data_IF_363157427805
#
_entry.id   IF_363157427805
#
_cell.length_a   1.000
_cell.length_b   1.000
_cell.length_c   1.000
_cell.angle_alpha   90.00
_cell.angle_beta   90.00
_cell.angle_gamma   90.00
#
_symmetry.space_group_name_H-M   'P 1'
#
loop_
_entity.id
_entity.type
_entity.pdbx_description
1 polymer ?
#
# COMPACT_ATOMS: atom_id res chain seq x y z
N UNK A 1 77.98 39.73 -31.56
CA UNK A 1 77.14 39.27 -30.33
C UNK A 1 75.70 40.25 -30.25
N UNK A 2 75.11 40.18 -30.84
CA UNK A 2 73.35 39.12 -30.91
C UNK A 2 73.78 39.32 -29.51
N UNK A 3 71.88 39.31 -29.37
CA UNK A 3 70.80 39.78 -28.20
C UNK A 3 70.03 40.77 -28.00
N UNK A 4 69.18 40.85 -29.00
CA UNK A 4 68.26 40.55 -28.92
C UNK A 4 67.08 41.26 -27.81
N UNK A 5 66.59 41.96 -28.56
CA UNK A 5 64.99 42.66 -27.79
C UNK A 5 63.88 41.49 -27.48
N UNK A 6 63.28 41.81 -26.68
CA UNK A 6 61.60 41.01 -26.33
C UNK A 6 61.13 41.63 -25.37
N UNK A 7 59.74 42.16 -26.05
CA UNK A 7 58.85 42.55 -25.02
C UNK A 7 58.07 41.73 -25.11
N UNK A 8 57.44 42.35 -23.48
CA UNK A 8 56.06 41.04 -22.80
C UNK A 8 54.83 40.61 -23.97
N UNK A 9 54.91 39.50 -23.90
CA UNK A 9 53.52 38.87 -24.46
C UNK A 9 52.36 39.27 -23.60
N UNK A 10 51.39 40.01 -23.67
CA UNK A 10 49.76 40.08 -22.83
C UNK A 10 49.00 39.40 -24.08
N UNK A 11 48.67 37.97 -23.25
CA UNK A 11 47.43 36.98 -23.84
C UNK A 11 46.40 37.71 -24.21
N UNK A 12 46.12 37.79 -25.58
CA UNK A 12 44.53 38.27 -25.83
C UNK A 12 43.63 37.29 -25.12
N UNK A 13 43.16 37.38 -24.35
CA UNK A 13 41.84 37.03 -24.12
C UNK A 13 40.23 37.38 -25.31
N UNK A 14 40.02 36.17 -26.38
CA UNK A 14 39.00 36.26 -26.99
C UNK A 14 37.43 36.83 -26.31
N UNK A 15 37.01 38.07 -26.82
CA UNK A 15 36.45 39.40 -26.66
C UNK A 15 35.00 37.95 -27.00
N UNK A 16 34.14 37.07 -26.57
CA UNK A 16 32.67 36.32 -26.42
C UNK A 16 31.84 37.27 -27.10
N UNK A 17 31.84 37.58 -28.72
CA UNK A 17 30.82 39.11 -28.86
C UNK A 17 29.33 38.59 -28.04
N UNK A 18 28.66 39.76 -27.91
CA UNK A 18 27.06 39.82 -27.27
C UNK A 18 26.17 38.98 -27.80
N UNK A 19 26.50 38.41 -29.43
CA UNK A 19 25.14 37.88 -30.09
C UNK A 19 24.91 36.73 -30.00
N UNK A 20 25.85 35.90 -29.18
CA UNK A 20 25.92 34.50 -28.76
C UNK A 20 25.02 34.29 -27.47
N UNK A 21 25.40 35.64 -26.36
CA UNK A 21 25.19 35.43 -25.09
C UNK A 21 23.49 35.98 -24.97
N UNK A 22 22.96 36.59 -26.10
CA UNK A 22 21.87 37.33 -26.03
C UNK A 22 20.81 36.02 -27.05
N UNK A 23 21.37 35.22 -27.66
CA UNK A 23 20.62 33.85 -28.26
C UNK A 23 20.46 32.87 -27.37
N UNK A 24 21.85 32.94 -26.81
CA UNK A 24 21.47 32.12 -25.09
C UNK A 24 20.15 32.55 -23.88
N UNK A 25 20.57 33.48 -23.82
CA UNK A 25 19.36 34.30 -22.55
C UNK A 25 18.08 34.30 -23.32
N UNK A 26 17.88 34.26 -24.61
CA UNK A 26 16.55 34.67 -25.21
C UNK A 26 16.03 32.74 -25.33
N UNK A 27 17.09 31.67 -25.28
CA UNK A 27 16.58 30.50 -25.04
C UNK A 27 16.41 30.51 -24.32
N UNK A 28 17.12 30.53 -22.94
CA UNK A 28 16.63 30.17 -21.84
C UNK A 28 15.26 30.81 -21.09
N UNK A 29 14.82 32.04 -21.05
CA UNK A 29 13.85 32.78 -21.10
C UNK A 29 12.99 31.74 -21.92
N UNK A 30 12.94 31.41 -22.96
CA UNK A 30 11.68 30.52 -23.45
C UNK A 30 11.44 29.18 -22.63
N UNK A 31 12.83 28.45 -22.48
CA UNK A 31 12.54 27.43 -21.96
C UNK A 31 11.64 27.33 -20.98
N UNK A 32 12.02 28.03 -19.97
CA UNK A 32 11.46 28.37 -18.46
C UNK A 32 9.98 29.32 -18.72
N UNK A 33 10.02 30.05 -19.61
CA UNK A 33 8.08 30.19 -20.17
C UNK A 33 7.43 28.44 -20.33
N UNK A 34 7.86 28.26 -21.16
CA UNK A 34 7.49 26.96 -21.22
C UNK A 34 7.39 25.46 -20.15
N UNK A 35 8.45 25.87 -18.94
CA UNK A 35 8.03 24.98 -17.81
C UNK A 35 6.68 25.57 -17.13
N UNK A 36 6.75 27.12 -17.21
CA UNK A 36 5.74 27.43 -16.03
C UNK A 36 4.41 27.26 -16.99
N UNK A 37 4.24 27.18 -18.52
CA UNK A 37 2.87 26.93 -19.05
C UNK A 37 2.36 25.60 -18.97
N UNK A 38 3.63 24.68 -18.97
CA UNK A 38 2.65 23.34 -18.00
C UNK A 38 2.64 22.84 -17.01
N UNK A 39 2.41 23.76 -16.17
CA UNK A 39 1.84 23.74 -14.99
C UNK A 39 0.36 24.49 -14.93
N UNK A 40 -0.03 25.45 -15.73
CA UNK A 40 -0.92 26.21 -15.78
C UNK A 40 -2.06 25.63 -16.83
N UNK A 41 -1.54 24.53 -18.25
CA UNK A 41 -2.74 23.43 -18.64
C UNK A 41 -2.68 22.36 -18.01
N UNK A 42 -1.83 21.92 -17.03
CA UNK A 42 -2.55 20.67 -16.07
C UNK A 42 -1.67 21.36 -14.31
N UNK A 43 -2.06 21.91 -13.56
CA UNK A 43 -2.18 21.65 -12.56
C UNK A 43 -1.79 20.72 -11.12
N UNK A 44 -2.32 19.60 -12.54
CA UNK A 44 -2.21 18.33 -11.39
C UNK A 44 -1.41 17.10 -11.97
N UNK A 45 -0.30 17.61 -12.90
CA UNK A 45 0.65 16.97 -14.03
C UNK A 45 1.88 16.29 -12.75
N UNK A 46 2.12 16.82 -11.26
CA UNK A 46 2.90 16.58 -10.53
C UNK A 46 1.83 15.67 -9.24
N UNK A 47 0.63 15.69 -9.16
CA UNK A 47 0.37 14.96 -8.43
C UNK A 47 -0.29 13.46 -8.59
N UNK A 48 -0.18 13.27 -9.28
CA UNK A 48 -0.59 12.24 -10.06
C UNK A 48 0.50 10.58 -9.43
N UNK A 49 1.70 10.98 -9.52
CA UNK A 49 2.17 10.03 -9.05
C UNK A 49 2.71 9.91 -7.06
N UNK A 50 1.45 10.62 -6.69
CA UNK A 50 1.43 10.38 -5.17
C UNK A 50 0.65 9.20 -5.09
N UNK A 51 0.65 8.28 -4.12
CA UNK A 51 -0.08 7.34 -3.84
C UNK A 51 -1.52 7.89 -3.07
N UNK A 52 -1.69 8.98 -2.78
CA UNK A 52 -2.46 9.91 -1.65
C UNK A 52 -3.44 10.68 -2.73
N UNK A 53 -3.19 10.58 -3.85
CA UNK A 53 -4.43 11.55 -5.18
C UNK A 53 -5.79 11.17 -5.25
N UNK A 54 -6.54 11.55 -4.71
CA UNK A 54 -7.93 11.47 -4.77
C UNK A 54 -8.59 12.16 -5.97
N UNK A 55 -8.84 11.64 -7.19
CA UNK A 55 -9.19 12.55 -8.24
C UNK A 55 -10.97 12.86 -7.78
N UNK A 56 -11.45 13.72 -8.30
CA UNK A 56 -12.62 14.52 -7.50
C UNK A 56 -13.52 14.28 -8.98
N UNK A 57 -14.62 12.76 -8.37
CA UNK A 57 -15.58 12.25 -8.47
C UNK A 57 -16.62 13.13 -10.10
N UNK A 58 -15.84 13.08 -10.98
CA UNK A 58 -17.28 13.47 -12.10
C UNK A 58 -17.50 12.59 -12.80
N UNK A 59 -18.96 12.75 -11.96
CA UNK A 59 -19.84 11.99 -12.46
C UNK A 59 -19.85 11.30 -13.98
N UNK A 60 -19.31 10.35 -13.99
CA UNK A 60 -19.28 9.50 -15.41
C UNK A 60 -20.50 8.68 -16.01
N UNK A 61 -20.98 9.34 -17.07
CA UNK A 61 -22.22 8.46 -18.07
C UNK A 61 -20.86 7.67 -19.00
N UNK A 62 -22.21 6.81 -19.34
CA UNK A 62 -21.65 5.24 -19.34
C UNK A 62 -20.47 4.61 -20.28
N UNK A 63 -19.95 3.56 -19.77
CA UNK A 63 -18.85 2.96 -20.91
C UNK A 63 -18.42 3.35 -21.94
N UNK A 64 -16.82 3.64 -21.20
CA UNK A 64 -15.79 3.32 -22.56
C UNK A 64 -15.17 2.09 -22.83
N UNK A 65 -16.50 2.06 -24.14
CA UNK A 65 -16.80 0.76 -24.88
C UNK A 65 -14.91 0.91 -25.64
N UNK A 66 -13.75 0.40 -25.39
CA UNK A 66 -12.79 0.35 -26.72
C UNK A 66 -13.58 -0.42 -27.38
N UNK A 67 -13.12 -0.23 -28.99
CA UNK A 67 -13.54 -0.92 -30.01
C UNK A 67 -11.34 -1.36 -30.71
N UNK A 68 -11.63 -2.36 -31.06
CA UNK A 68 -10.57 -2.92 -31.82
C UNK A 68 -11.02 -3.74 -32.71
N UNK A 69 -10.14 -2.97 -34.26
CA UNK A 69 -10.50 -3.55 -35.61
C UNK A 69 -9.76 -5.22 -35.93
N UNK A 70 -10.20 -5.75 -36.44
CA UNK A 70 -9.72 -7.05 -36.80
C UNK A 70 -10.13 -7.52 -38.20
N UNK A 71 -9.19 -7.45 -38.94
CA UNK A 71 -9.49 -7.85 -40.74
C UNK A 71 -10.50 -8.82 -40.90
N UNK A 72 -11.83 -7.75 -41.07
CA UNK A 72 -13.36 -8.85 -41.27
C UNK A 72 -14.56 -8.48 -40.95
N UNK A 73 -13.95 -7.44 -39.73
CA UNK A 73 -15.28 -6.96 -38.67
C UNK A 73 -15.00 -6.38 -37.66
N UNK A 74 -15.53 -5.68 -36.85
CA UNK A 74 -15.88 -5.24 -35.56
C UNK A 74 -16.63 -6.24 -34.61
N UNK A 75 -15.84 -6.60 -33.94
CA UNK A 75 -16.22 -7.19 -32.23
C UNK A 75 -16.16 -6.56 -31.52
N UNK A 76 -17.60 -6.44 -30.57
CA UNK A 76 -17.70 -5.38 -29.09
C UNK A 76 -17.58 -6.41 -28.33
N UNK A 77 -16.60 -6.53 -27.62
CA UNK A 77 -16.19 -6.79 -26.20
C UNK A 77 -16.58 -6.36 -24.90
N UNK A 78 -17.20 -6.40 -24.33
CA UNK A 78 -17.70 -5.70 -22.93
C UNK A 78 -17.02 -6.26 -21.91
N UNK A 79 -15.83 -6.12 -21.66
CA UNK A 79 -14.84 -5.95 -20.53
C UNK A 79 -16.04 -5.21 -19.46
N UNK A 80 -16.09 -6.12 -18.44
CA UNK A 80 -16.39 -5.63 -17.05
C UNK A 80 -15.19 -5.82 -16.17
N UNK A 81 -14.61 -4.77 -16.43
CA UNK A 81 -13.85 -4.54 -15.22
C UNK A 81 -14.38 -5.20 -13.66
N UNK A 82 -14.24 -5.89 -13.14
CA UNK A 82 -14.17 -6.42 -11.36
C UNK A 82 -13.97 -5.11 -10.72
N UNK A 83 -14.92 -4.71 -10.31
CA UNK A 83 -14.52 -3.18 -9.62
C UNK A 83 -14.48 -3.59 -8.22
N UNK A 84 -13.29 -3.50 -7.37
CA UNK A 84 -13.13 -3.91 -6.13
C UNK A 84 -13.51 -2.16 -5.51
N UNK A 85 -14.80 -2.26 -4.24
CA UNK A 85 -15.02 -0.94 -3.79
C UNK A 85 -13.79 -1.13 -2.95
N UNK A 86 -13.41 0.43 -2.95
CA UNK A 86 -12.81 0.87 -1.73
C UNK A 86 -13.71 2.13 -0.45
N UNK A 87 -14.25 1.12 0.52
CA UNK A 87 -15.19 1.92 1.14
C UNK A 87 -13.75 2.82 2.39
N UNK A 88 -13.89 4.06 2.08
CA UNK A 88 -13.54 4.63 3.39
C UNK A 88 -14.57 5.01 4.43
N UNK A 89 -13.90 4.12 5.62
CA UNK A 89 -14.56 4.30 6.79
C UNK A 89 -14.37 6.02 7.34
N UNK A 90 -15.39 6.56 6.92
CA UNK A 90 -15.43 8.07 7.67
C UNK A 90 -15.82 7.71 9.35
N UNK A 91 -15.37 8.70 10.01
CA UNK A 91 -15.77 8.19 11.54
C UNK A 91 -16.63 9.04 12.09
N UNK A 92 -17.85 8.47 12.21
CA UNK A 92 -19.10 8.59 12.36
C UNK A 92 -19.92 7.76 13.16
N UNK A 93 -19.85 7.63 14.59
CA UNK A 93 -20.95 6.76 15.86
C UNK A 93 -20.75 5.46 15.58
N UNK A 94 -21.05 5.13 16.64
CA UNK A 94 -21.20 3.79 17.13
C UNK A 94 -22.44 3.21 17.12
N UNK A 95 -23.24 2.62 16.24
CA UNK A 95 -24.24 2.08 16.26
C UNK A 95 -24.21 0.65 15.53
N UNK A 96 -24.79 -0.22 16.15
CA UNK A 96 -24.21 -1.92 15.96
C UNK A 96 -24.58 -2.50 14.49
N UNK A 97 -22.95 -2.38 13.95
CA UNK A 97 -23.12 -3.15 12.44
C UNK A 97 -23.07 -4.55 12.91
N UNK A 98 -24.20 -4.91 13.05
CA UNK A 98 -23.90 -6.82 13.15
C UNK A 98 -23.86 -7.11 11.86
N UNK A 99 -22.36 -7.19 11.71
CA UNK A 99 -22.76 -8.04 10.34
C UNK A 99 -23.04 -9.26 10.36
N UNK A 100 -23.67 -9.99 9.21
CA UNK A 100 -24.53 -11.15 8.62
C UNK A 100 -22.89 -12.03 9.45
N UNK A 101 -23.40 -13.11 9.60
CA UNK A 101 -22.97 -14.66 9.53
C UNK A 101 -22.89 -15.23 8.24
N UNK A 102 -22.31 -14.33 7.23
CA UNK A 102 -21.60 -14.93 5.94
C UNK A 102 -20.50 -15.91 6.08
N UNK A 103 -20.03 -15.96 5.51
CA UNK A 103 -19.04 -17.11 4.55
C UNK A 103 -17.55 -16.01 5.30
N UNK A 104 -16.85 -17.24 5.97
CA UNK A 104 -15.79 -17.04 6.99
C UNK A 104 -15.08 -15.83 5.79
N UNK A 105 -14.51 -14.41 6.68
CA UNK A 105 -13.98 -13.70 6.11
C UNK A 105 -12.90 -14.21 5.30
N UNK A 106 -12.96 -13.61 3.87
CA UNK A 106 -11.92 -14.32 3.57
C UNK A 106 -10.25 -13.95 3.76
N UNK A 107 -9.38 -15.13 3.86
CA UNK A 107 -8.12 -14.83 5.01
C UNK A 107 -7.50 -13.50 4.64
N UNK A 108 -7.42 -12.57 3.28
CA UNK A 108 -7.24 -11.50 3.18
C UNK A 108 -7.49 -10.16 3.80
N UNK A 109 -8.94 -10.15 4.08
CA UNK A 109 -9.36 -9.34 5.25
C UNK A 109 -8.90 -9.48 6.13
N UNK A 110 -8.91 -10.81 6.56
CA UNK A 110 -8.46 -10.80 8.21
C UNK A 110 -6.94 -10.63 8.40
N UNK A 111 -5.70 -10.59 7.19
CA UNK A 111 -4.73 -10.63 7.19
C UNK A 111 -4.61 -8.98 7.24
N UNK A 112 -5.35 -7.98 6.48
CA UNK A 112 -5.29 -6.97 6.17
C UNK A 112 -5.75 -5.91 7.55
N UNK A 113 -6.81 -6.95 8.75
CA UNK A 113 -6.74 -6.27 9.36
C UNK A 113 -5.58 -6.12 10.39
N UNK A 114 -5.22 -8.00 10.66
CA UNK A 114 -3.98 -7.94 11.90
C UNK A 114 -2.83 -7.04 11.15
N UNK A 115 -2.13 -7.02 9.67
CA UNK A 115 -1.44 -6.27 9.48
C UNK A 115 -1.69 -4.51 10.30
N UNK A 116 -2.71 -4.22 10.43
CA UNK A 116 -3.25 -2.38 10.81
C UNK A 116 -2.42 -3.13 12.80
N UNK A 117 -3.05 -4.15 12.79
CA UNK A 117 -2.98 -4.43 14.33
C UNK A 117 -1.36 -3.96 14.45
N UNK A 118 -0.64 -5.25 13.89
CA UNK A 118 0.50 -5.31 14.15
C UNK A 118 2.02 -3.54 13.67
N UNK A 119 1.24 -3.37 12.61
CA UNK A 119 1.62 -2.07 12.98
C UNK A 119 1.19 -1.10 13.75
N UNK A 120 0.75 -1.12 14.31
CA UNK A 120 0.00 -0.07 15.51
C UNK A 120 1.24 -0.68 17.28
N UNK A 121 1.18 -1.38 17.15
CA UNK A 121 2.30 -2.36 17.76
C UNK A 121 3.64 -1.63 17.75
N UNK A 122 4.01 -0.66 16.37
CA UNK A 122 5.57 -0.64 16.19
C UNK A 122 6.51 -1.41 15.83
N UNK A 123 5.52 -3.05 15.19
CA UNK A 123 6.44 -3.77 14.69
C UNK A 123 6.67 -3.82 13.11
N UNK A 124 7.93 -4.46 12.92
CA UNK A 124 8.22 -4.54 11.38
C UNK A 124 7.33 -5.16 10.35
N UNK A 125 7.27 -5.09 9.25
CA UNK A 125 6.93 -5.89 8.21
C UNK A 125 7.05 -7.32 8.46
N UNK A 126 8.28 -7.42 8.44
CA UNK A 126 8.41 -9.07 8.83
C UNK A 126 8.41 -9.86 9.91
N UNK A 127 7.52 -9.21 11.56
CA UNK A 127 6.99 -10.13 12.14
C UNK A 127 5.28 -10.25 11.18
N UNK A 128 4.50 -9.06 10.53
CA UNK A 128 3.27 -9.80 9.54
C UNK A 128 3.78 -10.90 9.23
N UNK A 129 4.74 -11.31 7.94
CA UNK A 129 5.24 -12.19 7.89
C UNK A 129 4.98 -13.94 8.38
N UNK A 130 6.09 -13.53 9.44
CA UNK A 130 6.04 -14.27 10.59
C UNK A 130 4.61 -14.99 11.24
N UNK A 131 3.76 -14.08 11.09
CA UNK A 131 2.17 -14.00 11.95
C UNK A 131 1.64 -14.57 10.63
N UNK A 132 1.76 -14.77 9.41
CA UNK A 132 1.00 -14.57 8.05
C UNK A 132 1.35 -16.25 8.12
N UNK A 133 2.67 -16.66 7.74
CA UNK A 133 3.44 -18.10 8.44
C UNK A 133 2.52 -19.21 9.53
N UNK A 134 2.48 -18.54 10.77
CA UNK A 134 1.73 -18.51 11.90
C UNK A 134 0.15 -19.20 12.19
N UNK A 135 -0.49 -18.10 11.28
CA UNK A 135 -1.86 -18.58 11.70
C UNK A 135 -2.61 -19.14 10.51
N UNK A 136 -1.11 -19.41 8.97
CA UNK A 136 -1.79 -20.31 8.35
C UNK A 136 -2.04 -21.78 8.48
N UNK A 137 -0.53 -22.13 9.44
CA UNK A 137 -0.38 -23.21 10.10
C UNK A 137 -1.19 -23.92 11.07
N UNK A 138 -1.79 -22.76 11.74
CA UNK A 138 -2.93 -22.97 12.87
C UNK A 138 -4.50 -23.24 12.50
N UNK A 139 -4.64 -22.26 11.27
CA UNK A 139 -6.14 -22.55 10.94
C UNK A 139 -6.37 -22.22 9.22
N UNK A 140 -5.51 -21.79 8.53
CA UNK A 140 -5.49 -20.86 7.55
C UNK A 140 -6.34 -19.75 7.67
N UNK A 141 -6.14 -19.03 8.53
CA UNK A 141 -7.06 -17.66 8.60
C UNK A 141 -8.62 -18.19 9.14
N UNK A 142 -9.17 -19.24 8.85
CA UNK A 142 -10.66 -19.46 9.30
C UNK A 142 -11.05 -19.32 10.46
N UNK A 143 -11.49 -18.54 10.67
CA UNK A 143 -11.99 -18.00 12.03
C UNK A 143 -13.67 -18.88 12.69
N UNK A 144 -13.80 -19.93 11.90
CA UNK A 144 -14.61 -20.80 12.39
C UNK A 144 -13.82 -22.37 12.64
N UNK A 145 -12.24 -21.96 12.18
CA UNK A 145 -11.68 -23.52 12.28
C UNK A 145 -11.75 -23.71 13.97
N UNK A 146 -12.24 -25.28 13.83
CA UNK A 146 -12.19 -25.98 15.17
C UNK A 146 -11.87 -27.43 14.84
N UNK A 147 -11.03 -28.18 16.06
CA UNK A 147 -10.37 -29.19 16.08
C UNK A 147 -10.88 -29.73 17.44
N UNK A 148 -10.27 -31.15 17.47
CA UNK A 148 -10.92 -31.94 18.68
C UNK A 148 -10.82 -31.82 19.60
N UNK A 149 -9.64 -31.40 19.89
CA UNK A 149 -8.56 -31.20 21.36
C UNK A 149 -9.48 -29.86 22.05
N UNK A 150 -10.39 -29.58 21.07
CA UNK A 150 -11.58 -27.55 21.98
C UNK A 150 -10.53 -26.04 21.25
N UNK A 151 -9.72 -26.66 20.42
CA UNK A 151 -8.84 -25.12 19.84
C UNK A 151 -9.58 -24.69 18.93
N UNK A 152 -10.03 -23.10 18.91
CA UNK A 152 -10.87 -22.62 18.04
C UNK A 152 -10.45 -21.14 17.26
N UNK A 153 -10.55 -21.10 16.20
CA UNK A 153 -10.60 -19.35 15.63
C UNK A 153 -9.25 -19.62 14.84
N UNK A 154 -9.13 -17.99 14.46
CA UNK A 154 -7.85 -17.82 13.77
C UNK A 154 -6.26 -18.47 14.55
N UNK A 155 -6.16 -17.94 16.25
CA UNK A 155 -5.37 -17.69 16.68
C UNK A 155 -5.44 -19.77 17.26
N UNK A 156 -6.24 -20.16 16.96
CA UNK A 156 -6.58 -21.49 17.66
C UNK A 156 -6.39 -21.77 19.24
N UNK A 157 -7.00 -21.23 19.70
CA UNK A 157 -7.09 -21.37 21.26
C UNK A 157 -7.72 -22.19 22.20
N UNK A 158 -6.85 -22.25 22.81
CA UNK A 158 -7.85 -23.62 23.83
C UNK A 158 -7.50 -23.31 25.36
N UNK A 159 -8.52 -23.62 25.70
CA UNK A 159 -9.63 -23.35 25.22
C UNK A 159 -10.37 -22.02 24.59
N UNK A 160 -11.05 -22.04 23.07
CA UNK A 160 -11.89 -20.61 22.96
C UNK A 160 -12.14 -19.60 23.30
N UNK A 161 -12.72 -20.12 24.38
CA UNK A 161 -13.80 -19.09 25.38
C UNK A 161 -12.73 -18.35 25.66
N UNK A 162 -11.36 -18.72 26.17
CA UNK A 162 -10.41 -17.39 26.58
C UNK A 162 -10.59 -15.98 25.92
N UNK A 163 -11.20 -16.33 24.55
CA UNK A 163 -11.18 -14.90 23.82
C UNK A 163 -12.81 -14.22 24.06
N UNK A 164 -13.48 -14.42 24.43
CA UNK A 164 -14.43 -13.99 25.07
C UNK A 164 -14.41 -13.28 26.39
N UNK A 165 -12.87 -13.28 27.08
CA UNK A 165 -12.77 -12.43 28.20
C UNK A 165 -12.44 -11.11 28.47
N UNK A 166 -12.93 -10.37 27.21
CA UNK A 166 -13.45 -9.52 26.83
C UNK A 166 -14.72 -8.83 26.58
N UNK A 167 -15.72 -9.68 25.97
CA UNK A 167 -16.67 -9.20 25.81
C UNK A 167 -16.86 -8.93 24.56
N UNK A 168 -17.51 -9.31 23.93
CA UNK A 168 -17.81 -9.28 22.02
C UNK A 168 -18.15 -10.96 21.92
N UNK A 169 -18.66 -11.25 20.66
CA UNK A 169 -18.62 -12.51 19.61
C UNK A 169 -17.37 -12.75 19.37
N UNK A 170 -16.78 -13.30 20.12
CA UNK A 170 -15.51 -14.04 19.84
C UNK A 170 -15.62 -15.51 19.03
N UNK A 171 -16.89 -16.01 19.16
CA UNK A 171 -16.84 -17.20 18.09
C UNK A 171 -17.16 -16.82 16.71
N UNK A 172 -17.91 -15.66 16.03
CA UNK A 172 -17.94 -15.58 14.87
C UNK A 172 -17.25 -14.37 14.53
N UNK A 173 -16.84 -13.37 15.51
CA UNK A 173 -15.84 -11.91 14.83
C UNK A 173 -14.33 -12.37 14.57
N UNK A 174 -13.95 -12.64 13.65
CA UNK A 174 -12.40 -12.67 13.17
C UNK A 174 -11.62 -11.33 14.17
N UNK A 175 -12.57 -10.13 14.61
CA UNK A 175 -11.61 -9.19 14.73
C UNK A 175 -11.29 -9.48 16.40
N UNK A 176 -12.33 -10.03 17.01
CA UNK A 176 -12.05 -10.36 18.26
C UNK A 176 -10.48 -11.25 18.32
N UNK A 177 -10.93 -12.52 17.71
CA UNK A 177 -10.01 -13.68 17.22
C UNK A 177 -8.70 -12.61 17.31
N UNK A 178 -8.37 -11.70 16.02
CA UNK A 178 -6.84 -11.47 16.01
C UNK A 178 -6.59 -10.48 16.84
N UNK A 179 -7.36 -9.90 17.60
CA UNK A 179 -7.15 -8.46 18.72
C UNK A 179 -6.40 -9.59 19.63
N UNK A 180 -7.22 -10.75 20.21
CA UNK A 180 -6.97 -11.57 21.63
C UNK A 180 -5.72 -12.37 21.04
N UNK A 181 -5.48 -12.89 19.95
CA UNK A 181 -4.45 -13.96 19.53
C UNK A 181 -2.93 -12.77 19.55
N UNK A 182 -3.23 -11.72 18.93
CA UNK A 182 -2.06 -10.64 18.74
C UNK A 182 -1.76 -10.19 20.58
N UNK A 183 -2.61 -10.32 21.06
CA UNK A 183 -2.43 -9.53 22.21
C UNK A 183 -1.60 -11.28 23.34
N UNK A 184 -2.01 -12.37 22.98
CA UNK A 184 -1.25 -13.74 23.23
C UNK A 184 -0.15 -13.45 23.04
N UNK A 185 0.68 -13.27 21.78
CA UNK A 185 1.79 -13.37 20.90
C UNK A 185 2.69 -12.31 21.54
N UNK A 186 2.00 -11.37 21.83
CA UNK A 186 2.82 -9.91 22.49
C UNK A 186 2.98 -10.40 24.13
N UNK A 187 2.20 -10.94 24.80
CA UNK A 187 2.11 -11.38 26.47
C UNK A 187 3.57 -12.49 26.32
N UNK A 188 3.39 -12.98 25.38
CA UNK A 188 4.15 -14.66 25.66
C UNK A 188 5.04 -14.60 25.03
N UNK A 189 5.70 -14.46 23.69
CA UNK A 189 6.65 -14.28 22.70
C UNK A 189 7.03 -13.46 22.31
N UNK A 190 6.41 -11.97 22.63
CA UNK A 190 7.18 -10.95 22.77
C UNK A 190 6.52 -10.19 21.41
N UNK A 191 7.23 -10.88 20.45
CA UNK A 191 6.29 -11.11 18.62
C UNK A 191 5.96 -11.94 18.19
N UNK A 192 5.27 -11.88 17.15
CA UNK A 192 4.85 -12.89 15.91
C UNK A 192 6.01 -13.32 15.12
N UNK A 193 7.16 -12.94 15.17
CA UNK A 193 8.26 -13.83 14.93
C UNK A 193 9.06 -14.82 16.41
N UNK A 194 8.74 -14.14 16.87
CA UNK A 194 8.84 -15.32 18.36
C UNK A 194 8.30 -16.12 18.81
N UNK A 195 6.85 -15.96 18.25
CA UNK A 195 5.89 -17.09 18.02
C UNK A 195 6.06 -18.12 17.49
N UNK A 196 6.48 -17.50 15.98
CA UNK A 196 6.52 -18.30 15.03
C UNK A 196 7.80 -19.40 15.04
N UNK A 197 9.14 -18.79 15.71
CA UNK A 197 10.29 -19.47 15.94
C UNK A 197 9.81 -20.87 17.26
N UNK A 198 8.86 -20.45 18.17
CA UNK A 198 8.69 -21.42 19.07
C UNK A 198 7.69 -22.70 18.14
N UNK A 199 7.25 -22.11 17.88
CA UNK A 199 6.25 -22.60 16.54
C UNK A 199 6.95 -24.19 15.94
N UNK A 200 7.89 -23.57 15.40
CA UNK A 200 8.63 -24.17 14.52
C UNK A 200 9.36 -25.44 15.03
N UNK A 201 9.80 -25.12 16.47
CA UNK A 201 10.10 -25.39 17.26
C UNK A 201 9.75 -26.73 18.15
N UNK A 202 8.31 -27.10 18.42
CA UNK A 202 7.69 -27.22 19.42
C UNK A 202 6.23 -27.56 18.94
N UNK A 203 5.88 -27.59 17.81
CA UNK A 203 4.51 -27.42 16.78
C UNK A 203 3.49 -26.80 17.35
N UNK A 204 3.68 -26.01 18.26
CA UNK A 204 2.69 -24.76 19.13
C UNK A 204 3.43 -23.61 18.96
N UNK A 205 2.13 -22.40 19.42
CA UNK A 205 2.85 -21.44 19.96
C UNK A 205 1.57 -20.90 21.29
#
# INVERSE_FOLDING_TARGET
>A
MRGDTAPPVRGRRAARGPRRRTLLSLLAIAACAGIALVSVTDPYAGATASSFYRQPAVAQHPAAVQRFSIDGGTVLVALKRDRFTTQVLGSSGAADVVMPSGPVAPASTAQAFAAGIVAQKGWAGSEFSCLVSLWNRESGWNAHAANPSGAYGIPQALPGSKMGVGGGDWQNDYRVQIRWGIGYIAGRYGSPCGAWAHSQAVGSY
#
